data_IF_881343484697
#
_entry.id   IF_881343484697
#
_cell.length_a   1.000
_cell.length_b   1.000
_cell.length_c   1.000
_cell.angle_alpha   90.00
_cell.angle_beta   90.00
_cell.angle_gamma   90.00
#
_symmetry.space_group_name_H-M   'P 1'
#
loop_
_entity.id
_entity.type
_entity.pdbx_description
1 polymer ?
#
# COMPACT_ATOMS: atom_id res chain seq x y z
N UNK A 1 -1.76 -14.16 -14.30
CA UNK A 1 -0.97 -13.55 -14.31
C UNK A 1 0.15 -12.89 -13.45
N UNK A 2 0.21 -13.13 -11.66
CA UNK A 2 0.47 -13.12 -10.22
C UNK A 2 1.19 -14.15 -10.64
N UNK A 3 0.86 -15.19 -10.86
CA UNK A 3 1.92 -16.65 -10.82
C UNK A 3 3.08 -16.59 -10.99
N UNK A 4 3.24 -15.93 -12.55
CA UNK A 4 4.66 -16.41 -12.79
C UNK A 4 5.60 -15.00 -12.33
N UNK A 5 5.56 -14.66 -11.64
CA UNK A 5 6.31 -13.69 -10.25
C UNK A 5 7.06 -14.35 -9.59
N UNK A 6 6.94 -15.39 -9.45
CA UNK A 6 7.40 -16.69 -8.49
C UNK A 6 8.88 -16.97 -9.16
N UNK A 7 9.80 -16.29 -9.99
CA UNK A 7 11.24 -16.91 -10.34
C UNK A 7 12.09 -17.54 -9.20
N UNK A 8 12.28 -18.72 -9.55
CA UNK A 8 13.07 -19.53 -8.89
C UNK A 8 13.95 -19.45 -7.64
N UNK A 9 13.33 -20.87 -6.96
CA UNK A 9 14.12 -21.00 -5.58
C UNK A 9 15.00 -20.12 -4.78
N UNK A 10 13.77 -19.54 -3.69
CA UNK A 10 14.26 -18.57 -2.63
C UNK A 10 14.09 -17.04 -3.11
N UNK A 11 13.76 -16.38 -4.66
CA UNK A 11 13.64 -15.36 -4.73
C UNK A 11 12.51 -14.82 -5.16
N UNK A 12 11.78 -14.08 -4.21
CA UNK A 12 10.19 -13.49 -4.10
C UNK A 12 10.41 -11.79 -5.23
N UNK A 13 10.03 -11.98 -6.12
CA UNK A 13 10.04 -10.95 -6.97
C UNK A 13 9.05 -9.82 -6.60
N UNK A 14 9.17 -8.42 -5.23
CA UNK A 14 7.95 -7.86 -5.85
C UNK A 14 8.04 -6.24 -6.55
N UNK A 15 6.25 -6.45 -7.29
CA UNK A 15 6.22 -5.34 -7.56
C UNK A 15 6.17 -4.31 -7.28
N UNK A 16 6.75 -2.91 -8.08
CA UNK A 16 5.81 -1.37 -7.60
C UNK A 16 4.74 -1.33 -8.23
N UNK A 17 3.93 -0.36 -7.93
CA UNK A 17 2.97 0.55 -8.78
C UNK A 17 3.29 1.57 -8.56
N UNK A 18 3.60 2.36 -9.47
CA UNK A 18 3.96 4.29 -9.73
C UNK A 18 3.30 4.37 -10.36
N UNK A 19 2.48 5.61 -10.11
CA UNK A 19 1.54 6.18 -10.98
C UNK A 19 0.21 5.37 -11.89
N UNK A 20 -0.14 4.32 -11.07
CA UNK A 20 -1.28 3.34 -11.89
C UNK A 20 -0.36 2.46 -12.43
N UNK A 21 0.68 2.06 -12.65
CA UNK A 21 2.06 1.62 -14.02
C UNK A 21 2.89 0.34 -12.94
N UNK A 22 2.63 -0.66 -12.90
CA UNK A 22 3.46 -2.01 -12.48
C UNK A 22 4.32 -1.89 -13.08
N UNK A 23 5.83 -1.82 -11.93
CA UNK A 23 6.96 -1.92 -12.56
C UNK A 23 7.63 -3.32 -12.22
N UNK A 24 8.49 -4.23 -13.20
CA UNK A 24 8.73 -5.23 -12.84
C UNK A 24 10.38 -6.02 -12.57
N UNK A 25 10.78 -4.57 -12.55
CA UNK A 25 12.57 -4.62 -13.06
C UNK A 25 12.64 -5.48 -11.68
N UNK A 26 13.60 -6.32 -11.86
CA UNK A 26 14.22 -7.05 -10.38
C UNK A 26 15.68 -6.22 -10.05
N UNK A 27 15.79 -5.01 -10.18
CA UNK A 27 16.93 -4.09 -10.23
C UNK A 27 17.78 -4.45 -8.26
N UNK A 28 16.84 -4.13 -7.77
CA UNK A 28 17.87 -4.03 -6.15
C UNK A 28 16.78 -5.29 -5.69
N UNK A 29 17.94 -6.39 -5.09
CA UNK A 29 17.99 -6.92 -3.95
C UNK A 29 18.35 -6.57 -2.63
N UNK A 30 16.94 -7.37 -1.85
CA UNK A 30 16.98 -7.45 -0.09
C UNK A 30 16.52 -8.72 0.41
N UNK A 31 17.91 -8.93 1.12
CA UNK A 31 17.93 -10.20 1.81
C UNK A 31 17.55 -10.22 3.40
N UNK A 32 16.60 -11.01 4.08
CA UNK A 32 16.25 -10.95 5.46
C UNK A 32 17.48 -11.46 5.63
N UNK A 33 17.59 -10.77 7.14
CA UNK A 33 18.49 -11.08 8.14
C UNK A 33 18.19 -12.35 8.96
N UNK A 34 16.60 -11.98 9.17
CA UNK A 34 15.95 -13.32 9.96
C UNK A 34 15.50 -14.78 9.22
N UNK A 35 15.52 -14.76 8.11
CA UNK A 35 15.40 -16.36 7.30
C UNK A 35 16.17 -16.78 6.59
N UNK A 36 17.25 -15.43 5.52
CA UNK A 36 18.22 -15.73 4.64
C UNK A 36 17.48 -15.34 3.38
N UNK A 37 16.78 -15.47 3.16
CA UNK A 37 15.31 -15.33 1.94
C UNK A 37 15.95 -13.87 1.46
N UNK A 38 15.81 -14.03 -0.13
CA UNK A 38 15.91 -13.19 -0.96
C UNK A 38 14.52 -12.30 -1.58
N UNK A 39 14.80 -10.57 -1.49
CA UNK A 39 13.39 -10.45 -2.48
C UNK A 39 14.27 -9.14 -2.95
N UNK A 40 13.47 -9.33 -4.86
CA UNK A 40 14.24 -8.81 -5.04
C UNK A 40 12.52 -7.15 -6.05
N UNK A 41 13.15 -6.40 -5.94
CA UNK A 41 12.33 -4.76 -6.09
C UNK A 41 13.00 -4.35 -7.55
N UNK A 42 11.87 -3.77 -7.93
CA UNK A 42 12.03 -2.83 -9.20
C UNK A 42 13.12 -1.36 -8.31
N UNK A 43 14.21 -0.66 -9.23
CA UNK A 43 15.07 0.60 -8.81
C UNK A 43 13.49 1.73 -8.25
N UNK A 44 13.81 2.65 -7.62
CA UNK A 44 13.05 3.76 -7.56
C UNK A 44 13.59 5.03 -7.99
N UNK A 45 13.38 5.84 -9.27
CA UNK A 45 13.83 6.97 -9.58
C UNK A 45 12.66 7.85 -8.88
N UNK A 46 13.47 8.71 -7.37
CA UNK A 46 12.88 9.76 -6.89
C UNK A 46 11.66 10.64 -7.28
N UNK A 47 13.29 11.37 -8.36
CA UNK A 47 12.79 12.65 -9.35
C UNK A 47 11.52 12.42 -9.67
N UNK A 48 10.99 11.01 -10.67
CA UNK A 48 10.27 10.59 -11.41
C UNK A 48 8.70 10.53 -10.16
N UNK A 49 8.75 10.59 -9.27
CA UNK A 49 7.37 10.43 -8.15
C UNK A 49 7.24 11.62 -7.89
N UNK A 50 7.88 12.90 -7.63
CA UNK A 50 7.82 14.30 -7.28
C UNK A 50 6.93 14.74 -8.45
N UNK A 51 5.81 15.18 -7.68
CA UNK A 51 4.82 15.82 -8.25
C UNK A 51 5.15 17.23 -8.86
N UNK A 52 5.11 17.73 -10.43
CA UNK A 52 5.40 18.93 -10.38
C UNK A 52 4.67 19.85 -9.60
N UNK A 53 5.48 21.11 -8.75
CA UNK A 53 4.68 22.35 -7.94
C UNK A 53 3.73 23.01 -9.15
N UNK A 54 4.02 23.19 -10.53
CA UNK A 54 3.06 23.90 -11.36
C UNK A 54 1.98 23.57 -11.40
N UNK A 55 1.53 22.03 -11.45
CA UNK A 55 0.32 20.90 -11.50
C UNK A 55 -0.56 20.96 -10.41
N UNK A 56 -1.56 20.81 -10.18
CA UNK A 56 -2.66 20.05 -9.33
C UNK A 56 -2.15 18.64 -9.22
N UNK A 57 -2.21 18.56 -8.31
CA UNK A 57 -2.41 16.84 -7.70
C UNK A 57 -3.08 16.43 -8.14
N UNK A 58 -3.14 14.91 -8.23
CA UNK A 58 -4.47 14.29 -9.18
C UNK A 58 -5.47 14.22 -7.99
N UNK A 59 -5.91 14.17 -7.42
CA UNK A 59 -6.81 14.33 -6.45
C UNK A 59 -7.51 15.91 -5.57
N UNK A 60 -6.26 17.20 -6.31
CA UNK A 60 -7.05 18.58 -5.73
C UNK A 60 -7.99 18.93 -5.82
N UNK A 61 -9.13 18.74 -6.69
CA UNK A 61 -10.23 19.18 -7.01
C UNK A 61 -11.31 18.36 -6.14
N UNK A 62 -10.89 16.63 -5.55
CA UNK A 62 -12.00 16.13 -5.66
C UNK A 62 -12.56 16.27 -3.50
N UNK A 63 -13.51 16.24 -3.50
CA UNK A 63 -14.06 16.63 -2.29
C UNK A 63 -13.50 15.47 -1.16
N UNK A 64 -13.34 16.04 -0.25
CA UNK A 64 -13.03 14.74 1.11
C UNK A 64 -13.74 13.48 1.22
N UNK A 65 -15.40 14.02 1.12
CA UNK A 65 -15.90 12.68 1.37
C UNK A 65 -15.84 11.88 0.29
N UNK A 66 -15.56 12.13 -1.13
CA UNK A 66 -15.24 11.14 -1.93
C UNK A 66 -14.59 10.26 -2.05
N UNK A 67 -13.40 10.91 -1.48
CA UNK A 67 -11.95 10.23 -1.17
C UNK A 67 -11.97 9.36 -0.15
N UNK A 68 -12.47 9.59 0.96
CA UNK A 68 -13.34 8.88 2.19
C UNK A 68 -13.84 7.71 2.32
N UNK A 69 -15.04 7.79 1.02
CA UNK A 69 -15.46 6.96 -0.10
C UNK A 69 -14.88 6.19 -0.39
N UNK A 70 -13.82 6.26 -1.29
CA UNK A 70 -13.16 5.13 -2.17
C UNK A 70 -12.14 4.58 -1.51
N UNK A 71 -11.38 5.25 -0.06
CA UNK A 71 -10.83 4.20 0.90
C UNK A 71 -11.68 3.71 1.46
N UNK A 72 -12.78 3.65 1.93
CA UNK A 72 -13.87 3.11 2.19
C UNK A 72 -13.99 1.41 1.40
N UNK A 73 -13.90 2.01 0.22
CA UNK A 73 -14.10 0.86 -0.88
C UNK A 73 -13.20 0.41 -0.97
N UNK A 74 -11.28 0.63 -0.96
CA UNK A 74 -10.51 0.14 -0.77
C UNK A 74 -10.28 -0.68 0.45
N UNK A 75 -11.08 -0.78 1.57
CA UNK A 75 -11.04 -1.28 2.85
C UNK A 75 -11.76 -2.43 2.92
N UNK A 76 -12.70 -2.44 2.13
CA UNK A 76 -13.68 -3.72 1.69
C UNK A 76 -13.09 -4.78 0.58
N UNK A 77 -12.13 -4.06 -0.08
CA UNK A 77 -11.42 -5.05 -1.26
C UNK A 77 -10.63 -5.66 -0.52
N UNK A 78 -9.55 -4.76 0.65
CA UNK A 78 -8.63 -5.40 1.72
C UNK A 78 -8.86 -6.40 2.69
N UNK A 79 -10.35 -7.06 2.78
CA UNK A 79 -10.75 -8.67 3.80
C UNK A 79 -10.02 -9.33 3.32
N UNK A 80 -9.67 -9.49 4.39
CA UNK A 80 -8.10 -10.94 4.47
C UNK A 80 -8.81 -12.25 4.13
N UNK A 81 -10.02 -12.10 4.51
CA UNK A 81 -10.90 -13.50 4.71
C UNK A 81 -11.55 -13.99 3.15
N UNK A 82 -11.67 -12.71 2.51
CA UNK A 82 -11.75 -12.99 1.09
C UNK A 82 -10.84 -12.23 0.00
N UNK A 83 -10.00 -11.69 0.35
CA UNK A 83 -8.50 -11.17 -0.63
C UNK A 83 -7.82 -12.73 -0.80
N UNK A 84 -7.73 -13.09 -1.55
CA UNK A 84 -6.78 -14.36 -2.10
C UNK A 84 -5.65 -13.28 -2.32
N UNK A 85 -5.20 -12.46 -2.61
CA UNK A 85 -4.34 -12.37 -3.15
C UNK A 85 -3.09 -11.41 -1.30
N UNK A 86 -4.17 -11.24 -0.84
CA UNK A 86 -3.52 -10.53 0.49
C UNK A 86 -3.07 -11.41 1.13
N UNK A 87 -4.26 -12.91 1.30
CA UNK A 87 -3.45 -14.36 1.81
C UNK A 87 -2.24 -14.67 1.47
N UNK A 88 -1.95 -14.66 0.04
CA UNK A 88 -0.61 -14.86 -0.81
C UNK A 88 0.34 -13.90 -0.34
N UNK A 89 0.27 -12.88 -0.20
CA UNK A 89 1.14 -12.16 -0.07
C UNK A 89 1.88 -12.10 2.12
N UNK A 90 0.53 -12.68 2.61
CA UNK A 90 0.88 -12.91 4.27
C UNK A 90 1.86 -14.25 3.67
N UNK A 91 1.48 -15.04 2.89
CA UNK A 91 2.12 -16.13 3.01
C UNK A 91 3.70 -16.35 2.60
N UNK A 92 4.02 -15.19 1.57
CA UNK A 92 5.12 -14.83 1.07
C UNK A 92 5.47 -13.96 2.42
N UNK A 93 4.75 -13.21 2.73
CA UNK A 93 5.98 -12.15 3.76
C UNK A 93 6.19 -13.34 5.26
N UNK A 94 5.63 -14.26 5.59
CA UNK A 94 5.70 -15.32 6.54
C UNK A 94 7.24 -15.69 6.92
N UNK A 95 7.37 -16.04 5.17
CA UNK A 95 9.16 -16.38 4.94
C UNK A 95 9.87 -15.42 5.05
N UNK A 96 9.87 -14.24 4.83
CA UNK A 96 10.67 -12.92 5.11
C UNK A 96 11.03 -12.54 6.50
N UNK A 97 9.96 -12.83 6.97
CA UNK A 97 9.41 -11.26 8.38
C UNK A 97 10.08 -11.99 9.46
N UNK A 98 10.67 -11.30 10.19
CA UNK A 98 11.08 -12.42 12.15
C UNK A 98 9.77 -12.62 12.96
N UNK A 99 8.64 -12.04 12.44
CA UNK A 99 7.38 -12.01 13.33
C UNK A 99 6.58 -13.49 13.31
N UNK A 100 5.90 -13.77 14.22
CA UNK A 100 5.96 -14.90 14.18
C UNK A 100 4.02 -15.20 13.40
N UNK A 101 4.20 -16.39 12.64
CA UNK A 101 2.64 -16.47 11.76
C UNK A 101 1.81 -15.38 12.60
N UNK A 102 1.43 -16.32 13.57
CA UNK A 102 -0.20 -15.26 14.26
C UNK A 102 0.01 -13.62 14.40
N UNK A 103 0.79 -13.40 14.57
CA UNK A 103 1.57 -11.57 14.84
C UNK A 103 1.23 -11.14 13.60
N UNK A 104 1.70 -11.88 12.37
CA UNK A 104 1.57 -11.47 10.87
C UNK A 104 0.35 -11.63 10.15
N UNK A 105 -0.27 -13.03 10.74
CA UNK A 105 -1.85 -12.97 10.31
C UNK A 105 -2.66 -11.97 10.83
N UNK A 106 -2.52 -11.69 12.13
CA UNK A 106 -3.78 -10.32 12.50
C UNK A 106 -3.09 -8.85 12.55
N UNK A 107 -1.60 -8.85 11.73
CA UNK A 107 -1.26 -7.45 11.01
C UNK A 107 -2.21 -7.42 9.69
N UNK A 108 -2.29 -8.44 9.00
CA UNK A 108 -2.93 -8.72 7.46
C UNK A 108 -4.42 -8.49 7.28
N UNK A 109 -5.19 -8.97 8.59
CA UNK A 109 -6.61 -8.80 9.23
C UNK A 109 -6.89 -7.33 9.48
N UNK A 110 -5.92 -6.83 10.27
CA UNK A 110 -5.69 -5.10 10.20
C UNK A 110 -6.04 -4.63 9.15
N UNK A 111 -5.35 -5.09 8.23
CA UNK A 111 -5.29 -3.41 7.13
C UNK A 111 -6.37 -3.11 6.72
N UNK A 112 -7.93 -3.87 6.76
CA UNK A 112 -8.82 -3.16 6.48
C UNK A 112 -9.74 -2.52 7.28
N UNK A 113 -9.09 -2.44 8.63
CA UNK A 113 -9.53 -1.20 9.71
C UNK A 113 -8.79 0.29 9.06
N UNK A 114 -8.35 0.13 8.87
CA UNK A 114 -7.08 1.28 9.09
C UNK A 114 -7.76 2.22 7.94
N UNK A 115 -8.82 1.28 7.36
CA UNK A 115 -10.27 1.95 5.83
C UNK A 115 -11.40 2.17 6.43
N UNK A 116 -11.34 2.04 7.52
CA UNK A 116 -12.98 2.41 7.90
C UNK A 116 -13.48 3.75 7.90
N UNK A 117 -14.05 4.40 7.74
CA UNK A 117 -14.82 6.03 7.81
C UNK A 117 -14.12 6.36 8.77
N UNK A 118 -14.23 6.13 10.34
CA UNK A 118 -14.44 6.40 11.42
C UNK A 118 -12.57 6.73 11.90
N UNK A 119 -12.14 5.89 11.42
CA UNK A 119 -10.54 5.91 11.40
C UNK A 119 -9.90 6.62 10.88
N UNK A 120 -10.07 6.68 9.51
CA UNK A 120 -9.77 7.80 8.45
C UNK A 120 -10.37 8.96 8.74
N UNK A 121 -11.10 9.27 8.95
CA UNK A 121 -12.04 10.89 9.66
C UNK A 121 -11.28 11.53 10.84
N UNK A 122 -11.00 10.17 11.68
CA UNK A 122 -10.26 10.42 12.70
C UNK A 122 -8.46 10.98 13.11
N UNK A 123 -8.15 9.82 12.01
CA UNK A 123 -6.53 10.68 11.65
C UNK A 123 -6.73 11.54 10.71
N UNK A 124 -7.37 11.86 10.10
CA UNK A 124 -7.59 13.33 9.07
C UNK A 124 -7.37 14.20 10.64
N UNK A 125 -8.35 14.41 11.29
CA UNK A 125 -9.07 15.35 12.40
C UNK A 125 -7.75 15.53 13.46
N UNK A 126 -7.39 14.42 13.48
CA UNK A 126 -5.79 14.27 14.75
C UNK A 126 -4.82 15.27 13.79
N UNK A 127 -4.70 15.06 12.25
CA UNK A 127 -3.76 15.09 11.91
C UNK A 127 -3.69 16.76 11.50
N UNK A 128 -5.06 17.35 11.18
CA UNK A 128 -5.29 18.36 10.74
C UNK A 128 -5.72 19.21 11.33
N UNK A 129 -6.36 19.00 12.34
CA UNK A 129 -7.54 19.91 13.64
C UNK A 129 -8.63 19.71 13.05
N UNK A 130 -8.99 19.76 11.39
CA UNK A 130 -10.10 20.09 11.22
C UNK A 130 -10.19 19.42 9.67
N UNK A 131 -11.67 18.67 9.32
CA UNK A 131 -11.84 18.17 8.31
C UNK A 131 -12.09 19.04 7.24
N UNK A 132 -12.75 20.23 7.70
CA UNK A 132 -13.19 21.09 7.01
C UNK A 132 -11.90 21.72 6.13
N UNK A 133 -10.67 21.93 6.53
CA UNK A 133 -9.74 22.54 6.10
C UNK A 133 -9.43 21.94 4.84
N UNK A 134 -9.59 20.65 4.43
CA UNK A 134 -9.51 20.02 3.75
C UNK A 134 -9.89 20.51 2.18
N UNK A 135 -11.18 20.51 2.26
CA UNK A 135 -12.30 21.11 1.25
C UNK A 135 -12.05 22.51 1.23
N UNK A 136 -11.63 23.62 2.07
CA UNK A 136 -11.65 24.94 2.18
C UNK A 136 -10.04 25.23 0.89
N UNK A 137 -9.16 24.27 0.96
CA UNK A 137 -7.90 24.42 -0.14
C UNK A 137 -8.63 24.59 -1.43
N UNK A 138 -9.06 24.15 -1.95
CA UNK A 138 -9.57 24.22 -3.52
C UNK A 138 -10.68 25.55 -3.80
N UNK A 139 -10.47 25.99 -2.99
CA UNK A 139 -11.64 27.64 -3.10
C UNK A 139 -11.37 28.55 -3.02
N UNK A 140 -9.69 28.66 -2.98
CA UNK A 140 -8.43 30.45 -3.34
C UNK A 140 -8.31 30.70 -4.57
#
# INVERSE_FOLDING_TARGET
>A
MLHEIIADNDRLLVPHVIKGAVQLDAAVEHRSRASGSTVMTPSIDLDSLIWPRSQPGPAFDTPLAEIVDFLVEVGKALDFDRNIHLQEAAAYNLRCNSLGARILENCYRDIAWFFARDAVEAEAEQSLGSLDLLDGWGRR
#
